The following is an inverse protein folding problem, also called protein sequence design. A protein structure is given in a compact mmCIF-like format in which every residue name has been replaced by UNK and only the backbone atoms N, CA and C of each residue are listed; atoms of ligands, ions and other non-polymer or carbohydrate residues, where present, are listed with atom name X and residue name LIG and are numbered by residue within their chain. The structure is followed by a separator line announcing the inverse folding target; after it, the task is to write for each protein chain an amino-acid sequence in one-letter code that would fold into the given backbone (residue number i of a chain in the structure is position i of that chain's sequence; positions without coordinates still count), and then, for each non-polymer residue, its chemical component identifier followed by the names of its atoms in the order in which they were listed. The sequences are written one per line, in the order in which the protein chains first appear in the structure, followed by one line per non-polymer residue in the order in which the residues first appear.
data_IF_302108599831
#
_entry.id   IF_302108599831
#
_cell.length_a   1.000
_cell.length_b   1.000
_cell.length_c   1.000
_cell.angle_alpha   90.00
_cell.angle_beta   90.00
_cell.angle_gamma   90.00
#
_symmetry.space_group_name_H-M   'P 1'
#
loop_
_entity.id
_entity.type
_entity.pdbx_description
1 polymer ?
#
# COMPACT_ATOMS: atom_id res chain seq x y z
N UNK A 1 -3.88 -1.42 -8.94
CA UNK A 1 -2.82 -0.39 -7.13
C UNK A 1 -2.33 1.20 -7.13
N UNK A 2 -2.55 1.78 -6.12
CA UNK A 2 -2.30 2.63 -6.47
C UNK A 2 -1.13 3.16 -5.84
N UNK A 3 -0.12 4.21 -6.36
CA UNK A 3 1.08 5.30 -5.07
C UNK A 3 0.94 6.05 -4.75
N UNK A 4 0.36 6.55 -3.51
CA UNK A 4 0.21 8.28 -3.49
C UNK A 4 1.78 8.64 -2.53
N UNK A 5 1.77 9.97 -2.67
CA UNK A 5 2.78 10.19 -2.20
C UNK A 5 2.58 11.90 -1.58
N UNK A 6 2.39 12.23 -0.43
CA UNK A 6 1.97 13.17 0.36
C UNK A 6 3.18 13.97 1.02
N UNK A 7 2.96 15.43 1.02
CA UNK A 7 3.87 15.94 2.47
C UNK A 7 2.95 16.00 3.83
N UNK A 8 2.63 15.30 5.05
CA UNK A 8 2.22 15.44 6.68
C UNK A 8 3.36 16.34 7.44
N UNK A 9 2.28 16.74 7.93
CA UNK A 9 2.90 17.39 9.10
C UNK A 9 2.68 15.96 10.49
N UNK A 10 3.95 15.47 10.68
CA UNK A 10 3.96 14.41 11.79
C UNK A 10 4.54 14.77 12.91
N UNK A 11 4.05 15.06 13.97
CA UNK A 11 4.54 15.50 15.34
C UNK A 11 5.10 16.33 15.47
N UNK A 12 4.40 17.67 14.62
CA UNK A 12 5.28 18.90 13.95
C UNK A 12 6.01 19.07 12.81
N UNK A 13 6.83 18.20 12.73
CA UNK A 13 7.87 17.97 11.43
C UNK A 13 6.92 17.50 9.97
N UNK A 14 7.51 18.77 9.07
CA UNK A 14 7.05 17.81 7.54
C UNK A 14 7.84 16.73 7.17
N UNK A 15 7.03 15.46 7.06
CA UNK A 15 7.38 14.30 6.47
C UNK A 15 6.91 13.74 5.07
N UNK A 16 7.59 13.71 4.52
CA UNK A 16 7.19 12.96 2.95
C UNK A 16 6.76 11.23 3.58
N UNK A 17 5.13 10.64 3.28
CA UNK A 17 4.55 9.86 3.25
C UNK A 17 4.25 9.31 2.30
N UNK A 18 4.61 7.80 2.12
CA UNK A 18 3.66 6.98 0.68
C UNK A 18 2.81 6.32 0.68
N UNK A 19 1.70 6.29 0.37
CA UNK A 19 0.64 5.66 0.68
C UNK A 19 0.47 4.43 -0.46
N UNK A 20 0.45 3.57 -0.09
CA UNK A 20 0.17 1.66 -1.50
C UNK A 20 -1.10 1.51 -0.92
N UNK A 21 -2.32 1.27 -2.08
CA UNK A 21 -3.25 0.91 -1.89
C UNK A 21 -3.71 0.09 -2.95
N UNK A 22 -3.77 -1.69 -2.17
CA UNK A 22 -4.34 -2.61 -2.94
C UNK A 22 -6.22 -2.56 -2.63
N UNK A 23 -6.76 -2.70 -3.83
CA UNK A 23 -8.31 -2.91 -4.08
C UNK A 23 -8.51 -4.30 -4.75
N UNK A 24 -9.48 -5.35 -3.36
CA UNK A 24 -10.04 -6.32 -4.17
C UNK A 24 -11.11 -5.87 -5.32
N UNK A 25 -11.25 -6.00 -6.79
CA UNK A 25 -11.66 -6.12 -7.26
C UNK A 25 -13.60 -6.16 -6.93
N UNK A 26 -13.20 -7.17 -6.71
CA UNK A 26 -14.94 -7.79 -6.20
C UNK A 26 -15.49 -6.80 -5.67
N UNK A 27 -15.11 -6.84 -4.33
CA UNK A 27 -15.64 -6.58 -2.93
C UNK A 27 -15.73 -4.71 -2.92
N UNK A 28 -14.68 -3.80 -3.18
CA UNK A 28 -13.74 -2.80 -3.18
C UNK A 28 -12.77 -3.19 -1.66
N UNK A 29 -12.85 -3.86 -1.40
CA UNK A 29 -11.79 -4.18 -0.03
C UNK A 29 -10.84 -3.28 -0.26
N UNK A 30 -10.02 -2.79 0.46
CA UNK A 30 -9.21 -1.85 0.53
C UNK A 30 -8.20 -1.85 1.58
N UNK A 31 -6.98 -2.48 1.76
CA UNK A 31 -5.83 -2.72 2.33
C UNK A 31 -4.83 -1.59 1.69
N UNK A 32 -4.22 -0.24 3.05
CA UNK A 32 -3.41 0.39 2.91
C UNK A 32 -2.26 0.57 3.60
N UNK A 33 -0.90 0.30 2.86
CA UNK A 33 0.58 0.41 3.43
C UNK A 33 0.86 1.76 3.77
N UNK A 34 0.91 2.37 4.83
CA UNK A 34 2.09 3.62 4.66
C UNK A 34 3.20 3.27 4.91
N UNK A 35 4.05 4.00 4.48
CA UNK A 35 5.67 4.33 4.39
C UNK A 35 6.23 5.33 4.38
N UNK A 36 6.98 5.47 5.26
CA UNK A 36 7.55 7.13 5.80
C UNK A 36 9.41 7.35 5.12
N UNK A 37 9.18 6.00 4.27
CA UNK A 37 10.76 6.33 3.30
C UNK A 37 10.33 6.22 1.55
N UNK A 38 11.20 6.06 0.67
CA UNK A 38 10.88 6.23 -0.60
C UNK A 38 10.88 4.52 -0.81
N UNK A 39 9.35 4.60 -1.89
CA UNK A 39 9.25 2.79 -2.32
C UNK A 39 10.43 1.93 -2.64
N UNK A 40 11.11 1.43 -2.19
CA UNK A 40 11.75 -0.04 -2.72
C UNK A 40 11.26 -1.83 -2.73
N UNK A 41 11.48 -1.96 -3.52
CA UNK A 41 11.14 -3.20 -4.02
C UNK A 41 10.63 -4.66 -3.33
N UNK A 42 12.12 -4.52 -2.51
CA UNK A 42 11.43 -5.26 -0.83
C UNK A 42 10.30 -4.87 0.05
N UNK A 43 9.77 -3.35 0.60
CA UNK A 43 8.91 -2.74 0.70
C UNK A 43 7.77 -2.81 0.22
N UNK A 44 7.80 -3.06 -1.40
CA UNK A 44 6.43 -3.46 -1.70
C UNK A 44 6.17 -4.82 -1.99
N UNK A 45 7.07 -5.90 -2.01
CA UNK A 45 6.92 -7.23 -2.04
C UNK A 45 6.44 -7.50 -0.52
N UNK A 46 6.56 -6.85 0.53
CA UNK A 46 6.39 -7.36 1.87
C UNK A 46 4.30 -6.73 2.24
N UNK A 47 4.29 -5.46 1.21
CA UNK A 47 3.00 -4.88 1.51
C UNK A 47 2.06 -5.87 0.88
N UNK A 48 2.86 -6.29 -0.41
CA UNK A 48 1.48 -7.42 -1.38
C UNK A 48 1.49 -8.49 -0.34
N UNK A 49 2.55 -9.19 -0.12
CA UNK A 49 2.23 -10.38 1.74
C UNK A 49 1.16 -9.97 2.66
N UNK A 50 1.36 -8.46 3.12
CA UNK A 50 0.18 -8.19 3.94
C UNK A 50 -0.94 -8.05 3.38
N UNK A 51 -1.00 -7.42 2.24
CA UNK A 51 -2.60 -7.11 1.83
C UNK A 51 -2.92 -8.87 1.31
N UNK A 52 -2.79 -9.62 0.86
CA UNK A 52 -3.30 -10.56 0.29
C UNK A 52 -3.62 -11.57 1.98
N UNK A 53 -2.74 -11.38 2.95
CA UNK A 53 -2.86 -11.85 4.24
C UNK A 53 -4.64 -11.22 4.65
N UNK A 54 -4.40 -9.89 4.65
CA UNK A 54 -5.32 -9.26 4.94
C UNK A 54 -6.96 -9.56 4.04
N UNK A 55 -6.32 -9.56 3.43
CA UNK A 55 -7.51 -9.95 2.32
C UNK A 55 -8.40 -11.59 2.04
N UNK A 56 -7.51 -12.59 3.60
CA UNK A 56 -7.66 -13.67 3.45
C UNK A 56 -7.19 -14.96 2.18
N UNK A 57 -5.99 -14.25 1.58
CA UNK A 57 -5.14 -15.39 0.60
C UNK A 57 -4.49 -14.56 -0.34
N UNK A 58 -4.06 -15.63 -0.66
CA UNK A 58 -3.18 -15.09 -2.33
C UNK A 58 -4.75 -15.35 -3.42
N UNK A 59 -4.38 -14.18 -4.41
CA UNK A 59 -5.59 -13.91 -5.68
C UNK A 59 -5.20 -14.48 -6.59
N UNK A 60 -5.98 -14.57 -7.49
CA UNK A 60 -6.23 -15.67 -8.67
C UNK A 60 -5.61 -14.50 -9.65
N UNK A 61 -5.52 -13.52 -9.45
CA UNK A 61 -5.04 -12.28 -10.59
C UNK A 61 -4.89 -11.24 -9.36
N UNK A 62 -3.44 -10.45 -10.63
CA UNK A 62 -3.37 -9.14 -9.68
C UNK A 62 -3.89 -8.35 -10.93
N UNK A 63 -3.81 -7.33 -10.59
CA UNK A 63 -3.80 -5.91 -11.97
C UNK A 63 -3.38 -4.97 -11.31
N UNK A 64 -2.13 -4.57 -12.40
CA UNK A 64 -2.05 -3.10 -11.76
C UNK A 64 -2.10 -2.33 -13.10
N UNK A 65 -2.00 -0.91 -12.91
CA UNK A 65 -1.72 0.27 -13.35
C UNK A 65 -0.69 0.83 -13.40
#
# INVERSE_FOLDING_TARGET
MWILRKVMMIGGEPRTVYFVVFVLSYSRLSYVGVIFAPLEITTFIHLHDEAFRYFGGLHEKCVYD
#
